data_IF_398078040891
#
_entry.id   IF_398078040891
#
_cell.length_a   1.000
_cell.length_b   1.000
_cell.length_c   1.000
_cell.angle_alpha   90.00
_cell.angle_beta   90.00
_cell.angle_gamma   90.00
#
_symmetry.space_group_name_H-M   'P 1'
#
loop_
_entity.id
_entity.type
_entity.pdbx_description
1 polymer ?
#
# COMPACT_ATOMS: atom_id res chain seq x y z
N UNK A 1 -16.96 -31.78 -44.53
CA UNK A 1 -16.51 -31.10 -44.75
C UNK A 1 -16.77 -29.62 -43.69
N UNK A 2 -16.86 -29.59 -42.63
CA UNK A 2 -17.17 -28.47 -41.45
C UNK A 2 -15.96 -28.57 -40.48
N UNK A 3 -15.12 -27.42 -40.74
CA UNK A 3 -13.58 -27.09 -39.96
C UNK A 3 -14.20 -26.70 -38.52
N UNK A 4 -13.98 -27.00 -37.69
CA UNK A 4 -14.10 -26.36 -36.11
C UNK A 4 -12.92 -25.92 -35.98
N UNK A 5 -12.70 -24.29 -36.19
CA UNK A 5 -11.52 -23.19 -35.76
C UNK A 5 -11.88 -23.33 -34.94
N UNK A 6 -10.72 -24.06 -33.56
CA UNK A 6 -10.46 -23.71 -32.07
C UNK A 6 -9.51 -22.04 -32.48
N UNK A 7 -10.93 -21.08 -31.86
CA UNK A 7 -9.65 -20.27 -31.23
C UNK A 7 -9.17 -20.49 -30.17
N UNK A 8 -7.68 -20.59 -30.44
CA UNK A 8 -6.43 -20.17 -29.35
C UNK A 8 -7.03 -18.91 -28.65
N UNK A 9 -7.45 -19.26 -27.57
CA UNK A 9 -7.26 -17.95 -26.56
C UNK A 9 -5.87 -17.59 -26.03
N UNK A 10 -5.58 -16.39 -26.62
CA UNK A 10 -4.19 -16.00 -25.96
C UNK A 10 -5.01 -15.78 -24.47
N UNK A 11 -3.71 -16.10 -23.49
CA UNK A 11 -3.62 -15.47 -22.30
C UNK A 11 -3.36 -14.50 -22.37
N UNK A 12 -4.10 -13.62 -22.14
CA UNK A 12 -3.71 -12.55 -21.74
C UNK A 12 -2.74 -12.09 -20.50
N UNK A 13 -1.56 -11.83 -20.58
CA UNK A 13 -0.82 -11.64 -19.67
C UNK A 13 -1.16 -10.43 -18.51
N UNK A 14 -0.77 -10.86 -17.09
CA UNK A 14 -1.27 -10.31 -16.12
C UNK A 14 -0.50 -8.89 -15.62
N UNK A 15 -0.94 -7.45 -15.20
CA UNK A 15 -0.19 -6.54 -15.38
C UNK A 15 0.86 -6.54 -14.11
N UNK A 16 0.95 -7.57 -13.27
CA UNK A 16 2.04 -8.27 -12.17
C UNK A 16 1.87 -9.75 -12.72
N UNK A 17 3.39 -9.80 -12.98
CA UNK A 17 3.95 -11.05 -13.18
C UNK A 17 4.76 -11.67 -11.50
N UNK A 18 4.97 -12.52 -11.08
CA UNK A 18 5.76 -12.77 -10.04
C UNK A 18 6.95 -13.36 -11.10
N UNK A 19 8.22 -12.81 -10.68
CA UNK A 19 9.36 -14.30 -11.22
C UNK A 19 9.89 -14.17 -9.94
N UNK A 20 10.78 -15.65 -10.03
CA UNK A 20 11.51 -16.03 -8.74
C UNK A 20 12.72 -14.94 -8.04
N UNK A 21 12.04 -14.69 -7.06
CA UNK A 21 13.02 -13.99 -5.88
C UNK A 21 14.05 -14.71 -5.40
N UNK A 22 15.29 -14.83 -5.54
CA UNK A 22 16.02 -16.25 -4.73
C UNK A 22 15.66 -15.82 -3.44
N UNK A 23 16.18 -16.74 -2.78
CA UNK A 23 16.06 -16.62 -1.13
C UNK A 23 16.96 -15.64 -0.39
N UNK A 24 17.34 -14.68 -0.87
CA UNK A 24 18.15 -13.80 -0.09
C UNK A 24 18.15 -13.16 0.94
N UNK A 25 17.41 -13.34 2.06
CA UNK A 25 18.31 -13.06 3.42
C UNK A 25 17.89 -11.66 3.91
N UNK A 26 17.73 -10.53 3.09
CA UNK A 26 17.52 -9.35 3.84
C UNK A 26 16.28 -8.37 3.12
N UNK A 27 15.14 -8.09 3.82
CA UNK A 27 13.95 -7.67 3.54
C UNK A 27 14.23 -6.31 3.67
N UNK A 28 14.61 -5.78 2.62
CA UNK A 28 15.56 -4.24 3.01
C UNK A 28 14.82 -3.42 1.98
N UNK A 29 13.45 -3.96 0.97
CA UNK A 29 12.81 -3.21 0.39
C UNK A 29 11.70 -2.43 0.54
N UNK A 30 11.01 -1.47 0.13
CA UNK A 30 9.65 -1.11 0.73
C UNK A 30 8.99 -2.42 0.98
N UNK A 31 8.36 -2.72 0.21
CA UNK A 31 7.40 -3.87 0.13
C UNK A 31 7.71 -4.43 0.94
N UNK A 32 8.92 -5.32 1.33
CA UNK A 32 9.24 -5.77 2.79
C UNK A 32 9.13 -5.13 3.90
N UNK A 33 9.38 -4.04 4.09
CA UNK A 33 9.02 -2.89 5.11
C UNK A 33 7.69 -2.81 5.14
N UNK A 34 6.85 -2.27 4.82
CA UNK A 34 4.94 -2.61 4.66
C UNK A 34 4.48 -3.89 4.96
N UNK A 35 4.97 -4.50 4.44
CA UNK A 35 4.48 -6.05 4.91
C UNK A 35 5.11 -7.24 6.54
N UNK A 36 6.31 -6.15 6.80
CA UNK A 36 6.43 -6.59 8.02
C UNK A 36 5.99 -5.50 9.02
N UNK A 37 5.76 -4.50 8.98
CA UNK A 37 4.95 -3.33 9.83
C UNK A 37 3.22 -3.93 9.60
N UNK A 38 2.97 -4.43 8.88
CA UNK A 38 1.74 -5.44 9.03
C UNK A 38 1.72 -6.27 9.78
N UNK A 39 2.77 -7.89 9.38
CA UNK A 39 2.91 -8.94 10.12
C UNK A 39 3.31 -8.60 11.15
N UNK A 40 3.70 -7.56 12.06
CA UNK A 40 4.39 -7.16 13.26
C UNK A 40 2.91 -6.85 13.92
N UNK A 41 2.03 -6.30 13.13
CA UNK A 41 0.53 -6.12 13.97
C UNK A 41 0.22 -6.58 14.45
N UNK A 42 0.12 -7.88 13.37
CA UNK A 42 -0.33 -9.09 13.98
C UNK A 42 0.32 -10.45 15.76
N UNK A 43 1.37 -9.82 15.54
CA UNK A 43 1.86 -10.71 16.54
C UNK A 43 2.74 -9.79 17.76
N UNK A 44 2.95 -8.54 17.46
CA UNK A 44 3.97 -7.40 18.51
C UNK A 44 2.85 -6.61 19.59
N UNK A 45 2.85 -7.66 20.33
CA UNK A 45 1.85 -6.69 21.43
C UNK A 45 1.00 -7.44 22.26
N UNK A 46 0.39 -7.55 22.98
CA UNK A 46 -0.55 -8.24 24.23
C UNK A 46 -1.49 -8.85 23.14
N UNK A 47 -2.04 -10.14 23.09
CA UNK A 47 -2.79 -11.03 22.77
C UNK A 47 -4.43 -10.24 22.34
N UNK A 48 -4.76 -9.04 23.26
CA UNK A 48 -6.53 -8.86 22.70
C UNK A 48 -5.58 -7.60 22.02
N UNK A 49 -4.99 -6.50 21.52
CA UNK A 49 -4.28 -5.83 20.86
C UNK A 49 -3.90 -6.50 19.42
N UNK A 50 -3.34 -7.45 19.78
CA UNK A 50 -2.29 -7.52 18.45
C UNK A 50 -3.37 -9.06 17.63
N UNK A 51 -3.66 -10.03 18.22
CA UNK A 51 -4.03 -11.36 17.36
C UNK A 51 -5.51 -11.31 17.47
N UNK A 52 -6.17 -10.35 18.70
CA UNK A 52 -7.51 -10.46 18.60
C UNK A 52 -8.03 -8.39 17.54
N UNK A 53 -8.05 -7.78 18.20
CA UNK A 53 -8.21 -6.94 17.63
C UNK A 53 -7.90 -6.03 15.99
N UNK A 54 -6.70 -6.40 15.95
CA UNK A 54 -5.55 -5.74 15.03
C UNK A 54 -5.87 -7.22 13.71
N UNK A 55 -5.72 -8.71 14.26
CA UNK A 55 -5.69 -9.36 13.02
C UNK A 55 -7.17 -9.58 12.84
N UNK A 56 -7.22 -10.45 14.12
CA UNK A 56 -9.39 -11.09 13.88
C UNK A 56 -10.70 -10.44 13.68
N UNK A 57 -10.69 -8.81 14.48
CA UNK A 57 -11.96 -8.28 14.43
C UNK A 57 -11.28 -7.15 13.08
N UNK A 58 -10.41 -6.90 12.86
CA UNK A 58 -10.38 -6.05 11.75
C UNK A 58 -9.76 -6.58 10.59
N UNK A 59 -8.02 -7.11 10.34
CA UNK A 59 -7.83 -7.50 9.28
C UNK A 59 -8.62 -8.50 8.87
N UNK A 60 -9.06 -9.48 9.20
CA UNK A 60 -10.13 -10.83 8.74
C UNK A 60 -10.84 -10.36 8.56
N UNK A 61 -11.46 -9.87 9.63
CA UNK A 61 -13.21 -9.65 9.45
C UNK A 61 -13.91 -8.88 8.43
N UNK A 62 -13.02 -7.04 8.51
CA UNK A 62 -13.20 -6.37 7.14
C UNK A 62 -12.26 -7.01 5.99
N UNK A 63 -11.41 -7.12 6.09
CA UNK A 63 -10.72 -7.50 4.62
C UNK A 63 -10.44 -7.99 3.97
N UNK A 64 -10.88 -9.45 4.36
CA UNK A 64 -10.50 -10.49 3.54
C UNK A 64 -11.16 -10.82 2.27
N UNK A 65 -12.31 -9.95 2.85
CA UNK A 65 -13.38 -10.33 1.20
C UNK A 65 -12.42 -9.55 0.07
N UNK A 66 -11.95 -8.59 0.31
CA UNK A 66 -11.03 -7.89 -0.96
C UNK A 66 -10.15 -9.25 -1.35
N UNK A 67 -9.23 -9.74 -0.42
CA UNK A 67 -8.32 -10.28 -0.53
C UNK A 67 -8.57 -11.35 -1.10
N UNK A 68 -9.36 -12.55 -0.49
CA UNK A 68 -9.33 -13.93 -0.86
C UNK A 68 -10.91 -13.95 -1.54
N UNK A 69 -11.98 -13.23 -2.35
CA UNK A 69 -12.98 -13.40 -2.72
C UNK A 69 -12.58 -12.43 -4.30
N UNK A 70 -12.57 -11.23 -4.24
CA UNK A 70 -12.17 -10.21 -5.39
C UNK A 70 -10.74 -10.48 -5.83
N UNK A 71 -9.54 -10.77 -5.19
CA UNK A 71 -8.41 -10.78 -6.15
C UNK A 71 -8.21 -12.12 -6.78
N UNK A 72 -9.14 -13.64 -6.15
CA UNK A 72 -9.55 -14.31 -6.98
C UNK A 72 -10.32 -14.39 -8.41
N UNK A 73 -11.68 -13.47 -7.94
CA UNK A 73 -12.27 -13.59 -9.34
C UNK A 73 -11.35 -12.63 -10.14
N UNK A 74 -10.81 -11.48 -9.86
CA UNK A 74 -9.68 -11.11 -11.07
C UNK A 74 -8.58 -11.86 -11.43
N UNK A 75 -8.19 -12.59 -10.78
CA UNK A 75 -7.37 -13.64 -11.20
C UNK A 75 -7.79 -14.75 -12.64
N UNK A 76 -8.90 -15.09 -12.01
CA UNK A 76 -10.09 -15.94 -13.08
C UNK A 76 -9.78 -15.37 -14.35
N UNK A 77 -10.54 -14.08 -14.01
CA UNK A 77 -10.82 -12.66 -15.55
C UNK A 77 -9.71 -12.54 -16.31
N UNK A 78 -8.79 -12.61 -15.41
CA UNK A 78 -7.27 -12.83 -16.84
C UNK A 78 -6.81 -13.94 -17.03
N UNK A 79 -7.50 -15.04 -16.69
CA UNK A 79 -7.18 -16.48 -17.26
C UNK A 79 -6.33 -17.23 -16.23
N UNK A 80 -6.00 -16.81 -14.92
CA UNK A 80 -5.37 -17.86 -13.50
C UNK A 80 -6.54 -18.34 -12.72
N UNK A 81 -6.24 -19.92 -13.18
CA UNK A 81 -6.98 -20.36 -12.55
C UNK A 81 -6.74 -21.93 -11.38
N UNK A 82 -5.19 -21.44 -11.11
CA UNK A 82 -4.75 -21.77 -9.59
C UNK A 82 -4.83 -20.92 -8.12
N UNK A 83 -4.64 -19.70 -8.49
CA UNK A 83 -4.80 -18.44 -7.66
C UNK A 83 -6.24 -18.64 -6.91
N UNK A 84 -7.67 -18.70 -7.56
CA UNK A 84 -8.92 -19.17 -7.16
C UNK A 84 -9.18 -20.76 -6.06
N UNK A 85 -8.22 -21.13 -7.00
CA UNK A 85 -8.28 -22.93 -6.24
C UNK A 85 -7.74 -23.10 -4.57
N UNK A 86 -6.84 -22.05 -4.68
CA UNK A 86 -5.98 -21.71 -3.77
C UNK A 86 -6.81 -20.77 -2.49
N UNK A 87 -7.04 -19.88 -2.75
CA UNK A 87 -7.53 -18.35 -2.23
C UNK A 87 -8.98 -19.16 -1.90
N UNK A 88 -10.14 -19.75 -2.55
CA UNK A 88 -11.36 -20.24 -1.79
C UNK A 88 -10.97 -21.40 -0.50
N UNK A 89 -10.25 -22.24 -0.94
CA UNK A 89 -9.80 -23.40 -0.06
C UNK A 89 -9.33 -22.27 1.57
N UNK A 90 -8.66 -21.43 1.77
CA UNK A 90 -8.48 -20.69 2.41
C UNK A 90 -9.25 -19.72 3.05
N UNK A 91 -10.31 -19.20 1.91
CA UNK A 91 -10.93 -18.43 2.22
C UNK A 91 -12.15 -19.14 3.28
N UNK A 92 -12.25 -20.28 3.19
CA UNK A 92 -13.28 -21.14 4.00
C UNK A 92 -13.49 -21.25 5.04
N UNK A 93 -12.01 -21.05 5.55
CA UNK A 93 -11.75 -21.01 7.23
C UNK A 93 -11.78 -19.64 8.42
N UNK A 94 -12.10 -18.71 7.17
CA UNK A 94 -12.03 -17.29 7.24
C UNK A 94 -13.01 -16.99 8.65
N UNK A 95 -14.14 -17.48 8.29
CA UNK A 95 -15.75 -17.68 9.12
C UNK A 95 -15.10 -18.63 10.05
N UNK A 96 -14.24 -19.46 10.82
CA UNK A 96 -13.95 -19.65 11.54
C UNK A 96 -12.86 -18.59 13.13
N UNK A 97 -12.08 -18.40 12.25
CA UNK A 97 -11.13 -17.24 12.47
C UNK A 97 -12.15 -16.12 13.17
N UNK A 98 -12.77 -15.46 12.32
CA UNK A 98 -14.17 -14.20 12.87
C UNK A 98 -14.40 -14.54 14.12
N UNK A 99 -15.32 -15.62 14.04
CA UNK A 99 -15.71 -16.30 15.36
C UNK A 99 -15.05 -16.42 16.42
N UNK A 100 -13.55 -16.64 16.18
CA UNK A 100 -12.64 -16.72 17.97
C UNK A 100 -12.21 -15.28 17.81
N UNK A 101 -12.03 -14.35 16.90
CA UNK A 101 -11.98 -12.74 17.36
C UNK A 101 -13.42 -12.14 18.16
N UNK A 102 -14.72 -12.50 17.65
CA UNK A 102 -15.65 -12.08 18.09
C UNK A 102 -16.03 -12.66 19.70
N UNK A 103 -15.80 -14.09 19.77
CA UNK A 103 -15.58 -14.27 21.03
C UNK A 103 -14.79 -13.65 22.24
N UNK A 104 -13.70 -13.81 21.64
CA UNK A 104 -12.85 -12.65 22.86
C UNK A 104 -12.89 -11.42 22.92
N UNK A 105 -13.61 -10.90 21.82
CA UNK A 105 -13.54 -9.42 22.24
C UNK A 105 -15.11 -9.16 22.56
N UNK A 106 -16.26 -9.92 22.80
CA UNK A 106 -17.28 -10.35 23.76
C UNK A 106 -16.60 -10.14 25.29
N UNK A 107 -15.24 -11.35 25.31
CA UNK A 107 -15.09 -11.73 26.89
C UNK A 107 -14.78 -10.58 27.26
N UNK A 108 -13.36 -9.45 26.35
CA UNK A 108 -12.84 -8.62 26.81
C UNK A 108 -13.65 -7.07 26.97
N UNK A 109 -15.05 -7.20 26.24
CA UNK A 109 -16.33 -6.35 26.83
C UNK A 109 -16.65 -6.65 27.97
N UNK A 110 -16.96 -7.63 28.39
CA UNK A 110 -17.99 -8.03 29.86
C UNK A 110 -16.99 -7.33 30.64
N UNK A 111 -15.99 -6.95 30.54
CA UNK A 111 -15.43 -6.21 31.84
C UNK A 111 -15.45 -4.34 31.43
N UNK A 112 -16.32 -3.61 31.92
CA UNK A 112 -16.08 -2.01 31.79
C UNK A 112 -14.94 -1.23 31.01
N UNK A 113 -14.36 -2.30 32.20
CA UNK A 113 -12.72 -1.13 32.56
C UNK A 113 -11.42 -1.79 31.48
N UNK A 114 -11.76 -2.53 30.61
CA UNK A 114 -11.24 -2.77 29.05
C UNK A 114 -11.86 -1.86 28.22
N UNK A 115 -12.97 -0.79 28.46
CA UNK A 115 -13.85 -0.54 27.32
C UNK A 115 -12.52 0.76 26.42
N UNK A 116 -12.20 1.33 27.52
CA UNK A 116 -10.86 2.64 27.25
C UNK A 116 -9.82 2.53 26.38
N UNK A 117 -9.37 0.70 26.23
CA UNK A 117 -8.07 0.12 26.01
C UNK A 117 -8.74 -0.38 23.89
N UNK A 118 -10.00 -1.07 24.47
CA UNK A 118 -10.29 -1.46 23.05
C UNK A 118 -11.16 -0.78 22.07
N UNK A 119 -11.26 0.87 22.60
CA UNK A 119 -11.73 1.81 21.66
C UNK A 119 -10.31 2.53 21.06
N UNK A 120 -9.11 2.20 21.82
CA UNK A 120 -7.96 2.36 21.49
C UNK A 120 -7.13 1.79 20.64
N UNK A 121 -7.23 0.98 20.55
CA UNK A 121 -6.72 -0.88 19.66
C UNK A 121 -7.48 -0.73 18.95
N UNK A 122 -8.94 -0.40 18.79
CA UNK A 122 -10.08 -0.21 17.60
C UNK A 122 -9.41 0.66 16.49
N UNK A 123 -9.16 1.84 17.42
CA UNK A 123 -8.94 3.22 16.42
C UNK A 123 -7.47 2.83 15.53
N UNK A 124 -6.30 2.33 16.21
CA UNK A 124 -5.39 2.23 15.83
C UNK A 124 -5.09 0.99 14.41
N UNK A 125 -6.12 -0.31 14.66
CA UNK A 125 -6.07 -1.26 14.33
C UNK A 125 -6.94 -1.09 13.02
N UNK A 126 -7.96 -0.52 12.68
CA UNK A 126 -9.14 0.67 11.83
C UNK A 126 -7.45 0.84 10.82
N UNK A 127 -7.25 2.14 10.98
CA UNK A 127 -6.53 3.19 10.52
C UNK A 127 -5.25 1.96 9.89
N UNK A 128 -4.09 1.64 10.22
CA UNK A 128 -3.41 0.89 10.04
C UNK A 128 -3.82 -0.24 9.00
N UNK A 129 -4.44 -0.80 9.25
CA UNK A 129 -5.31 -2.07 7.87
C UNK A 129 -5.37 -1.56 6.93
N UNK A 130 -6.47 0.19 6.83
CA UNK A 130 -7.09 1.16 5.98
C UNK A 130 -6.07 1.45 5.01
N UNK A 131 -4.81 1.73 5.47
CA UNK A 131 -3.68 2.71 4.75
C UNK A 131 -2.77 1.09 4.49
N UNK A 132 -2.63 -0.54 5.31
CA UNK A 132 -1.21 -0.95 4.12
C UNK A 132 -2.42 -1.73 3.44
N UNK A 133 -3.57 -2.23 3.40
CA UNK A 133 -4.29 -3.26 2.71
C UNK A 133 -5.00 -2.55 1.72
N UNK A 134 -5.82 -0.87 2.01
CA UNK A 134 -6.38 -0.78 1.01
C UNK A 134 -5.24 -0.13 -0.54
N UNK A 135 -4.11 0.43 -0.27
CA UNK A 135 -2.97 0.56 -0.84
C UNK A 135 -2.69 -0.31 -1.80
N UNK A 136 -1.93 -1.88 -1.27
CA UNK A 136 -1.86 -3.17 -1.74
C UNK A 136 -3.22 -3.31 -2.32
N UNK A 137 -4.26 -3.85 -2.10
CA UNK A 137 -5.25 -4.58 -2.43
C UNK A 137 -5.80 -3.85 -3.36
N UNK A 138 -6.31 -2.54 -3.51
CA UNK A 138 -6.93 -1.83 -4.39
C UNK A 138 -6.18 -1.55 -5.43
N UNK A 139 -4.78 -1.57 -5.07
CA UNK A 139 -3.76 -1.20 -6.60
C UNK A 139 -3.56 -2.26 -7.13
N UNK A 140 -3.53 -4.06 -7.01
CA UNK A 140 -3.75 -5.34 -7.40
C UNK A 140 -5.15 -5.60 -8.10
N UNK A 141 -6.16 -4.91 -7.38
CA UNK A 141 -7.33 -5.26 -8.27
C UNK A 141 -7.77 -4.08 -9.71
N UNK A 142 -7.24 -3.56 -9.52
CA UNK A 142 -7.18 -2.01 -10.56
C UNK A 142 -6.33 -2.46 -11.41
N UNK A 143 -5.48 -1.93 -11.14
CA UNK A 143 -3.94 -1.97 -11.44
C UNK A 143 -3.10 -3.15 -12.41
N UNK A 144 -3.45 -4.52 -11.43
CA UNK A 144 -3.10 -5.75 -11.93
C UNK A 144 -3.77 -6.59 -12.52
N UNK A 145 -4.85 -5.98 -12.93
CA UNK A 145 -5.89 -6.55 -13.93
C UNK A 145 -5.99 -6.25 -15.67
N UNK A 146 -6.21 -6.96 -16.56
CA UNK A 146 -6.27 -6.29 -18.23
C UNK A 146 -8.28 -6.80 -18.15
N UNK A 147 -9.12 -6.87 -17.21
CA UNK A 147 -10.10 -6.88 -17.55
C UNK A 147 -10.97 -5.39 -17.38
N UNK A 148 -11.22 -4.72 -18.26
CA UNK A 148 -11.82 -3.51 -18.47
C UNK A 148 -13.58 -3.77 -19.23
N UNK A 149 -14.28 -4.77 -18.46
CA UNK A 149 -15.57 -4.57 -18.89
C UNK A 149 -16.03 -3.71 -18.07
N UNK A 150 -17.08 -3.01 -18.36
CA UNK A 150 -18.04 -1.81 -17.85
C UNK A 150 -18.50 -1.97 -16.26
N UNK A 151 -19.82 -3.46 -16.25
CA UNK A 151 -20.10 -3.97 -15.15
C UNK A 151 -19.24 -4.08 -14.33
N UNK A 152 -17.75 -4.64 -14.54
CA UNK A 152 -17.04 -5.31 -13.12
C UNK A 152 -16.96 -3.91 -12.52
N UNK A 153 -16.82 -4.50 -10.63
CA UNK A 153 -17.00 -3.64 -9.88
C UNK A 153 -15.44 -2.80 -9.97
N UNK A 154 -15.71 -1.81 -9.38
CA UNK A 154 -14.17 -0.72 -9.38
C UNK A 154 -14.17 -1.18 -7.41
N UNK A 155 -12.53 -1.00 -7.57
CA UNK A 155 -12.48 -1.27 -5.74
C UNK A 155 -13.20 -0.43 -4.73
N UNK A 156 -13.55 0.86 -4.88
CA UNK A 156 -14.18 1.51 -4.38
C UNK A 156 -15.75 1.47 -4.08
N UNK A 157 -16.76 0.74 -5.27
CA UNK A 157 -17.58 -0.15 -5.26
C UNK A 157 -17.58 -1.29 -4.28
N UNK A 158 -16.64 -2.05 -4.32
CA UNK A 158 -16.11 -3.05 -3.49
C UNK A 158 -16.03 -2.84 -2.25
N UNK A 159 -15.23 -1.75 -1.73
CA UNK A 159 -15.05 -1.28 -0.47
C UNK A 159 -16.56 -0.86 0.40
N UNK A 160 -17.12 0.33 -0.50
CA UNK A 160 -18.50 0.34 -0.33
C UNK A 160 -18.96 -0.88 0.46
N UNK A 161 -19.55 -1.60 -0.25
CA UNK A 161 -20.21 -3.12 0.01
C UNK A 161 -19.48 -4.19 1.15
N UNK A 162 -18.61 -4.42 1.02
CA UNK A 162 -18.11 -5.23 1.90
C UNK A 162 -17.30 -4.47 3.47
N UNK A 163 -16.89 -3.46 3.31
CA UNK A 163 -15.99 -2.64 4.14
C UNK A 163 -17.20 -1.85 4.89
N UNK A 164 -18.16 -0.99 3.85
CA UNK A 164 -18.62 -0.25 4.98
C UNK A 164 -20.31 -0.94 5.34
N UNK A 165 -20.68 -1.58 3.92
CA UNK A 165 -22.09 -2.13 4.62
C UNK A 165 -21.83 -3.50 5.24
N UNK A 166 -21.21 -4.36 5.03
CA UNK A 166 -20.95 -5.64 5.77
C UNK A 166 -20.09 -5.64 7.02
N UNK A 167 -18.81 -4.86 7.31
CA UNK A 167 -18.03 -5.19 8.09
C UNK A 167 -18.42 -3.55 9.01
N UNK A 168 -18.34 -2.63 9.11
CA UNK A 168 -18.37 -1.23 9.71
C UNK A 168 -20.40 -1.35 10.49
N UNK A 169 -21.33 -1.63 9.60
CA UNK A 169 -22.57 -1.05 9.58
C UNK A 169 -23.17 -2.31 10.23
N UNK A 170 -22.83 -3.72 9.80
CA UNK A 170 -23.92 -5.07 10.27
C UNK A 170 -22.86 -5.58 11.19
N UNK A 171 -21.59 -5.52 11.20
CA UNK A 171 -20.60 -6.18 12.39
C UNK A 171 -20.07 -5.36 13.70
N UNK A 172 -19.39 -3.86 13.17
CA UNK A 172 -19.15 -3.12 14.17
C UNK A 172 -19.98 -1.98 14.98
N UNK A 173 -20.90 -1.65 13.80
CA UNK A 173 -21.81 -0.48 14.76
C UNK A 173 -23.11 -1.52 15.62
N UNK A 174 -23.50 -2.66 15.56
CA UNK A 174 -23.97 -2.88 16.80
C UNK A 174 -23.25 -3.74 18.17
N UNK A 175 -21.77 -3.22 18.26
CA UNK A 175 -20.90 -3.67 19.08
C UNK A 175 -21.11 -2.70 20.04
N UNK A 176 -21.78 -1.69 19.89
CA UNK A 176 -21.63 -0.22 20.61
C UNK A 176 -22.36 -0.41 21.74
N UNK A 177 -23.90 -1.46 21.96
CA UNK A 177 -24.42 -1.84 22.79
C UNK A 177 -23.98 -2.93 24.04
N UNK A 178 -22.72 -3.20 23.65
CA UNK A 178 -21.86 -3.81 24.53
C UNK A 178 -21.02 -2.53 24.81
N UNK A 179 -20.87 -1.52 24.87
CA UNK A 179 -20.11 -0.37 25.68
C UNK A 179 -18.61 -0.31 24.25
N UNK A 180 -18.62 -0.82 23.49
CA UNK A 180 -17.28 -0.54 22.24
C UNK A 180 -17.44 0.68 21.72
N UNK A 181 -17.01 1.64 22.20
CA UNK A 181 -16.70 3.03 21.04
C UNK A 181 -16.11 2.58 19.73
N UNK A 182 -17.05 2.77 18.70
CA UNK A 182 -16.69 2.84 17.26
C UNK A 182 -16.32 3.92 16.71
N UNK A 183 -15.34 4.20 15.86
CA UNK A 183 -14.18 5.06 15.35
C UNK A 183 -14.79 5.43 14.08
N UNK A 184 -15.99 5.91 13.96
CA UNK A 184 -16.67 6.07 13.22
C UNK A 184 -16.39 7.49 12.21
N UNK A 185 -15.67 8.48 12.75
CA UNK A 185 -15.05 9.55 11.87
C UNK A 185 -13.87 8.58 11.26
N UNK A 186 -12.76 7.76 11.75
CA UNK A 186 -11.80 6.97 11.03
C UNK A 186 -12.56 5.84 9.72
N UNK A 187 -13.43 5.69 9.61
CA UNK A 187 -14.18 5.05 8.86
C UNK A 187 -14.93 5.71 8.00
N UNK A 188 -15.47 6.94 8.10
CA UNK A 188 -15.68 7.99 6.62
C UNK A 188 -14.10 8.87 6.66
N UNK A 189 -13.41 9.12 7.13
CA UNK A 189 -12.13 9.23 6.53
C UNK A 189 -11.45 8.29 5.51
N UNK A 190 -11.81 7.03 6.01
CA UNK A 190 -10.91 6.04 5.08
C UNK A 190 -11.64 6.24 3.47
N UNK A 191 -13.19 6.32 3.60
CA UNK A 191 -13.90 6.27 2.53
C UNK A 191 -13.61 7.82 1.90
N UNK A 192 -13.08 8.75 2.36
CA UNK A 192 -13.04 9.89 1.77
C UNK A 192 -11.61 10.08 1.20
N UNK A 193 -10.44 9.09 1.94
CA UNK A 193 -9.38 8.87 1.25
C UNK A 193 -9.25 7.95 0.10
N UNK A 194 -10.00 7.30 -0.07
CA UNK A 194 -9.91 6.61 -1.19
C UNK A 194 -11.09 6.95 -2.16
N UNK A 195 -12.24 7.68 -2.40
CA UNK A 195 -13.19 8.81 -3.07
C UNK A 195 -12.81 9.71 -3.49
N UNK A 196 -12.52 10.38 -2.45
CA UNK A 196 -12.56 12.06 -2.76
C UNK A 196 -11.13 12.52 -3.14
N UNK A 197 -10.29 11.62 -1.86
CA UNK A 197 -8.47 11.76 -2.02
C UNK A 197 -8.29 10.86 -3.37
N UNK A 198 -8.25 9.84 -3.97
CA UNK A 198 -7.87 9.32 -4.14
C UNK A 198 -7.13 8.23 -4.21
N UNK A 199 -6.88 7.76 -2.75
CA UNK A 199 -5.85 6.95 -2.85
C UNK A 199 -4.94 6.14 -3.12
N UNK A 200 -6.13 5.47 -3.49
CA UNK A 200 -5.60 4.05 -4.12
C UNK A 200 -4.60 4.36 -5.38
N UNK A 201 -4.84 5.29 -6.21
CA UNK A 201 -4.62 5.92 -7.48
C UNK A 201 -3.02 6.53 -7.35
N UNK A 202 -3.26 7.02 -6.27
CA UNK A 202 -2.26 7.47 -5.55
C UNK A 202 -0.50 6.75 -5.24
N UNK A 203 -1.00 5.75 -4.52
CA UNK A 203 -0.65 4.01 -4.37
C UNK A 203 0.05 3.65 -5.57
N UNK A 204 -0.63 3.18 -6.77
CA UNK A 204 -0.63 2.72 -8.05
C UNK A 204 0.77 3.74 -8.66
N UNK A 205 0.34 4.97 -8.62
CA UNK A 205 1.59 5.83 -9.19
C UNK A 205 3.09 5.78 -8.22
N UNK A 206 2.74 5.69 -7.11
CA UNK A 206 3.93 5.50 -6.56
C UNK A 206 4.85 3.63 -6.89
N UNK A 207 3.76 2.92 -6.82
CA UNK A 207 4.48 1.70 -7.07
C UNK A 207 5.06 1.27 -8.42
N UNK A 208 4.19 2.41 -9.67
CA UNK A 208 4.87 2.61 -10.91
C UNK A 208 5.96 3.25 -11.24
N UNK A 209 6.33 4.38 -10.07
CA UNK A 209 7.45 5.15 -10.49
C UNK A 209 8.76 4.67 -9.59
N UNK A 210 8.20 3.77 -8.55
CA UNK A 210 8.99 3.50 -7.81
C UNK A 210 9.88 2.18 -8.47
N UNK A 211 9.40 1.55 -9.75
CA UNK A 211 9.31 0.39 -10.18
C UNK A 211 10.84 -0.53 -10.24
N UNK A 212 11.75 0.02 -9.89
CA UNK A 212 13.09 -0.23 -9.85
C UNK A 212 13.37 -0.98 -8.63
N UNK A 213 12.35 -0.71 -7.42
CA UNK A 213 12.48 -1.46 -6.21
C UNK A 213 11.77 -2.34 -5.74
N UNK A 214 11.24 -2.68 -6.75
CA UNK A 214 10.07 -4.39 -7.40
C UNK A 214 10.94 -5.17 -7.55
N UNK A 215 9.79 -6.48 -7.18
CA UNK A 215 10.11 -7.46 -7.09
C UNK A 215 9.21 -8.30 -8.14
N UNK A 216 8.47 -7.13 -8.66
CA UNK A 216 7.74 -8.13 -9.85
C UNK A 216 7.55 -6.57 -10.84
N UNK A 217 6.86 -6.84 -11.99
CA UNK A 217 6.87 -6.04 -13.20
C UNK A 217 5.13 -5.63 -12.81
N UNK A 218 4.98 -3.88 -13.79
CA UNK A 218 4.15 -3.46 -14.22
C UNK A 218 4.12 -3.11 -15.29
N UNK A 219 3.03 -3.47 -15.94
CA UNK A 219 2.55 -2.70 -17.27
C UNK A 219 2.31 -0.87 -17.42
N UNK A 220 2.49 -1.02 -18.45
CA UNK A 220 2.12 0.62 -18.72
C UNK A 220 0.32 0.92 -19.35
N UNK A 221 -0.29 1.46 -19.08
CA UNK A 221 -1.55 1.83 -18.94
C UNK A 221 -1.90 1.77 -20.57
N UNK A 222 -3.24 1.87 -21.35
CA UNK A 222 -3.55 2.37 -22.51
C UNK A 222 -4.74 2.62 -22.36
N UNK A 223 -5.41 2.90 -23.89
CA UNK A 223 -6.58 3.77 -23.89
C UNK A 223 -7.92 3.26 -23.40
N UNK A 224 -7.48 2.04 -23.14
CA UNK A 224 -9.11 1.35 -22.68
C UNK A 224 -8.59 1.23 -21.32
N UNK A 225 -8.11 1.53 -20.42
CA UNK A 225 -7.35 1.24 -19.41
C UNK A 225 -8.12 2.83 -18.76
N UNK A 226 -7.93 3.41 -19.65
CA UNK A 226 -8.28 4.91 -19.53
C UNK A 226 -9.73 5.29 -19.48
N UNK A 227 -9.75 5.20 -20.44
CA UNK A 227 -11.69 5.02 -20.52
C UNK A 227 -12.36 4.58 -19.56
N UNK A 228 -11.64 3.05 -19.14
CA UNK A 228 -12.18 2.32 -17.59
C UNK A 228 -12.14 3.46 -16.59
N UNK A 229 -10.84 3.84 -16.26
CA UNK A 229 -10.91 4.71 -14.81
C UNK A 229 -11.72 5.95 -15.37
N UNK A 230 -11.44 6.64 -16.45
CA UNK A 230 -12.51 7.81 -16.36
C UNK A 230 -14.14 6.93 -15.76
N UNK A 231 -14.28 5.99 -16.58
CA UNK A 231 -15.95 6.00 -16.33
C UNK A 231 -16.07 5.57 -15.34
N UNK A 232 -14.96 4.59 -13.99
CA UNK A 232 -15.65 4.48 -12.57
C UNK A 232 -14.78 5.62 -11.65
N UNK A 233 -14.15 6.12 -12.16
CA UNK A 233 -13.87 7.63 -11.42
C UNK A 233 -13.63 8.90 -12.53
N UNK A 234 -15.10 9.63 -12.60
CA UNK A 234 -15.09 10.71 -13.62
C UNK A 234 -13.97 11.30 -12.97
N UNK A 235 -12.96 12.61 -13.81
CA UNK A 235 -11.71 13.09 -13.72
C UNK A 235 -10.31 12.21 -13.62
N UNK A 236 -10.47 11.22 -13.25
CA UNK A 236 -9.58 10.23 -12.61
C UNK A 236 -8.20 10.72 -14.09
N UNK A 237 -8.66 11.03 -15.54
CA UNK A 237 -7.59 11.44 -16.49
C UNK A 237 -6.74 12.65 -16.76
N UNK A 238 -7.66 13.49 -15.58
CA UNK A 238 -6.97 14.82 -15.77
C UNK A 238 -6.15 15.18 -14.19
N UNK A 239 -6.20 13.83 -13.24
CA UNK A 239 -5.40 13.87 -12.32
C UNK A 239 -4.03 13.16 -12.81
N UNK A 240 -4.36 11.70 -13.32
CA UNK A 240 -3.65 10.87 -13.51
C UNK A 240 -2.91 10.48 -14.91
N UNK A 241 -3.92 10.50 -15.56
CA UNK A 241 -3.66 10.17 -17.37
C UNK A 241 -2.16 10.77 -18.16
N UNK A 242 -2.11 11.54 -17.94
CA UNK A 242 -0.60 12.53 -18.22
C UNK A 242 0.80 12.26 -17.54
N UNK A 243 0.56 11.67 -16.76
CA UNK A 243 1.90 11.13 -16.00
C UNK A 243 1.73 9.35 -16.60
N UNK A 244 0.64 8.96 -16.64
CA UNK A 244 0.67 6.85 -17.05
C UNK A 244 1.02 7.10 -18.77
N UNK A 245 0.69 8.53 -19.54
CA UNK A 245 1.39 8.41 -20.61
C UNK A 245 3.36 8.55 -20.86
N UNK A 246 3.35 9.35 -19.93
CA UNK A 246 4.68 9.68 -19.52
C UNK A 246 5.64 8.21 -19.19
N UNK A 247 4.51 7.28 -18.49
CA UNK A 247 5.10 6.30 -17.47
C UNK A 247 5.26 5.07 -19.06
N UNK A 248 4.64 5.31 -20.24
CA UNK A 248 4.54 4.49 -21.16
C UNK A 248 5.73 4.60 -22.20
N UNK A 249 5.84 6.38 -21.72
CA UNK A 249 6.73 6.72 -23.15
C UNK A 249 8.47 6.15 -22.20
N UNK A 250 8.44 6.21 -21.32
CA UNK A 250 9.74 5.64 -20.59
C UNK A 250 10.33 4.28 -19.82
N UNK A 251 8.85 3.31 -20.37
CA UNK A 251 8.91 2.09 -20.03
C UNK A 251 10.02 1.14 -20.55
N UNK A 252 10.85 1.70 -21.83
CA UNK A 252 11.83 1.10 -22.67
C UNK A 252 13.12 1.64 -22.23
N UNK A 253 14.29 1.09 -22.14
CA UNK A 253 15.27 1.86 -22.09
C UNK A 253 16.13 2.89 -23.06
N UNK A 254 16.25 3.89 -23.87
CA UNK A 254 16.14 4.44 -25.00
C UNK A 254 17.18 5.50 -24.50
N UNK A 255 18.46 5.73 -23.78
CA UNK A 255 19.16 6.28 -23.44
C UNK A 255 18.93 7.49 -22.36
N UNK A 256 17.32 7.48 -21.88
CA UNK A 256 16.75 8.77 -20.66
C UNK A 256 16.99 7.75 -19.37
N UNK A 257 16.82 7.86 -18.31
CA UNK A 257 16.51 7.71 -17.01
C UNK A 257 15.21 6.82 -16.83
N UNK A 258 15.47 5.97 -15.97
CA UNK A 258 14.30 5.43 -15.19
C UNK A 258 13.35 6.62 -14.80
N UNK A 259 12.09 6.38 -14.62
CA UNK A 259 10.76 7.47 -14.55
C UNK A 259 10.98 8.38 -13.08
N UNK A 260 11.50 7.35 -12.04
CA UNK A 260 11.54 8.18 -11.20
C UNK A 260 12.88 9.41 -11.18
N UNK A 261 13.68 9.44 -12.00
CA UNK A 261 14.92 10.26 -12.48
C UNK A 261 14.48 11.31 -12.95
N UNK A 262 13.12 11.09 -13.92
CA UNK A 262 12.12 12.04 -15.18
C UNK A 262 11.45 13.35 -14.93
N UNK A 263 11.82 14.66 -15.21
CA UNK A 263 10.89 15.59 -15.31
C UNK A 263 9.81 14.80 -15.50
N UNK A 264 9.02 14.34 -15.05
CA UNK A 264 7.11 13.97 -15.21
C UNK A 264 6.09 14.40 -14.20
N UNK A 265 6.86 15.80 -13.59
CA UNK A 265 5.54 16.33 -12.52
C UNK A 265 5.22 15.40 -11.35
N UNK A 266 6.14 14.58 -11.10
CA UNK A 266 6.16 13.56 -9.65
C UNK A 266 7.24 13.92 -9.05
N UNK A 267 7.02 13.86 -7.59
CA UNK A 267 7.84 14.13 -6.75
C UNK A 267 7.69 12.96 -5.66
N UNK A 268 8.67 12.68 -5.08
CA UNK A 268 8.28 10.72 -4.38
C UNK A 268 8.52 11.45 -3.38
N UNK A 269 7.63 10.67 -2.33
CA UNK A 269 6.52 10.66 -1.38
C UNK A 269 8.19 10.72 -0.36
N UNK A 270 7.62 10.81 0.92
CA UNK A 270 7.92 10.83 2.59
C UNK A 270 7.52 9.36 2.90
N UNK A 271 7.68 8.76 3.64
CA UNK A 271 7.29 7.38 4.57
C UNK A 271 6.64 7.65 5.70
N UNK A 272 5.50 6.59 5.77
CA UNK A 272 4.74 6.80 7.08
C UNK A 272 5.87 6.03 8.25
N UNK A 273 5.90 6.95 9.45
CA UNK A 273 6.98 6.14 9.92
C UNK A 273 6.13 5.11 10.69
N UNK A 274 4.70 5.08 11.00
CA UNK A 274 3.98 4.46 11.78
C UNK A 274 3.39 2.77 10.81
N UNK A 275 2.82 3.51 9.20
CA UNK A 275 2.52 2.45 8.50
C UNK A 275 3.37 1.68 7.59
N UNK A 276 4.15 2.62 7.92
CA UNK A 276 5.06 2.21 6.27
C UNK A 276 4.89 2.82 4.76
N UNK A 277 3.67 2.77 5.03
CA UNK A 277 3.39 3.13 3.64
C UNK A 277 3.44 4.54 3.31
N UNK A 278 3.83 5.49 2.22
CA UNK A 278 3.96 6.44 1.59
C UNK A 278 3.27 7.38 2.11
N UNK A 279 3.48 8.83 2.19
CA UNK A 279 2.60 10.01 2.33
C UNK A 279 2.01 10.38 1.26
N UNK A 280 1.06 10.05 0.77
CA UNK A 280 0.75 9.94 -0.68
C UNK A 280 -0.08 10.89 -0.85
N UNK A 281 -1.32 11.72 -0.39
CA UNK A 281 -2.33 12.32 -0.06
C UNK A 281 -1.70 13.17 0.99
N UNK A 282 -0.76 14.38 0.60
CA UNK A 282 -0.36 15.29 0.98
C UNK A 282 -0.93 16.23 1.68
N UNK A 283 -1.93 16.59 1.70
CA UNK A 283 -3.20 17.77 2.44
C UNK A 283 -2.75 16.99 3.47
N UNK A 284 -2.87 15.70 4.12
CA UNK A 284 -2.49 15.28 5.04
C UNK A 284 -1.52 14.55 5.91
N UNK A 285 -0.48 15.13 5.44
CA UNK A 285 0.52 14.54 5.62
C UNK A 285 0.99 15.62 7.14
N UNK A 286 1.68 14.99 8.22
CA UNK A 286 2.12 15.50 9.98
C UNK A 286 3.43 14.99 9.73
N UNK A 287 4.40 15.88 10.75
CA UNK A 287 5.77 15.95 11.15
C UNK A 287 5.30 15.91 12.92
N UNK A 288 6.48 15.11 13.83
CA UNK A 288 6.43 15.47 14.83
C UNK A 288 7.92 14.65 15.44
N UNK A 289 8.88 15.70 16.27
CA UNK A 289 9.74 15.23 16.95
C UNK A 289 9.50 14.23 18.07
N UNK A 290 9.92 12.59 17.56
CA UNK A 290 9.83 11.77 18.77
C UNK A 290 11.27 10.84 18.51
N UNK A 291 11.32 11.09 20.11
CA UNK A 291 12.34 10.18 20.97
C UNK A 291 13.72 10.80 20.18
N UNK A 292 13.91 12.14 19.83
CA UNK A 292 14.98 13.13 19.35
C UNK A 292 14.71 13.17 17.64
N UNK A 293 14.26 12.25 17.05
CA UNK A 293 14.42 12.39 15.66
C UNK A 293 12.86 12.60 15.16
N UNK A 294 12.97 13.37 13.82
CA UNK A 294 11.61 13.98 13.07
C UNK A 294 11.18 12.85 12.25
N UNK A 295 10.03 12.76 12.24
CA UNK A 295 9.07 11.33 11.60
C UNK A 295 8.03 12.28 11.07
N UNK A 296 7.79 11.38 9.76
CA UNK A 296 6.60 11.97 8.38
C UNK A 296 5.92 10.93 9.22
N UNK A 297 4.09 11.11 9.41
CA UNK A 297 3.05 10.51 9.36
C UNK A 297 1.95 10.87 8.23
N UNK A 298 1.77 9.60 7.39
CA UNK A 298 0.49 10.11 6.44
C UNK A 298 -0.77 10.96 6.82
N UNK A 299 -1.69 10.80 8.21
CA UNK A 299 -2.05 10.99 8.69
C UNK A 299 -2.02 11.54 10.10
N UNK A 300 -2.99 12.78 10.78
CA UNK A 300 -2.62 12.57 12.14
C UNK A 300 -3.13 11.49 13.10
N UNK A 301 -3.65 10.24 12.80
CA UNK A 301 -4.10 9.26 13.57
C UNK A 301 -2.70 8.36 13.18
N UNK A 302 -1.92 8.15 12.55
CA UNK A 302 -0.74 7.52 12.47
C UNK A 302 0.64 8.58 13.09
N UNK A 303 0.46 9.49 12.98
CA UNK A 303 1.25 10.17 14.42
C UNK A 303 0.58 10.06 16.16
N UNK A 304 -0.81 10.43 16.45
CA UNK A 304 -1.56 9.85 17.32
C UNK A 304 -0.83 7.79 17.74
N UNK A 305 -1.07 7.24 16.76
CA UNK A 305 -0.13 6.07 17.53
C UNK A 305 1.67 5.70 17.76
N UNK A 306 2.09 6.90 17.29
CA UNK A 306 3.56 6.51 17.58
C UNK A 306 3.18 7.63 18.94
N UNK A 307 2.76 8.67 18.77
CA UNK A 307 3.27 9.60 20.44
C UNK A 307 2.15 9.29 21.27
N UNK A 308 1.84 8.68 21.09
CA UNK A 308 0.30 8.75 22.13
C UNK A 308 -0.38 7.08 22.24
N UNK A 309 -0.60 6.46 21.84
CA UNK A 309 -1.72 5.34 21.97
C UNK A 309 -0.94 4.17 22.36
N UNK A 310 0.50 3.83 21.86
CA UNK A 310 1.33 2.61 22.61
C UNK A 310 2.63 3.46 23.12
N UNK A 311 2.38 4.66 23.98
CA UNK A 311 3.48 5.38 24.94
C UNK A 311 3.30 4.70 26.12
N UNK A 312 4.53 4.46 27.40
CA UNK A 312 4.33 3.39 28.21
C UNK A 312 3.02 3.58 28.99
N UNK A 313 2.52 5.06 29.04
CA UNK A 313 1.11 5.25 30.25
C UNK A 313 0.30 5.57 28.66
N UNK A 314 -1.30 5.62 28.51
CA UNK A 314 -2.32 5.74 28.01
C UNK A 314 -3.32 6.25 29.25
N UNK A 315 -3.79 7.68 28.79
CA UNK A 315 -4.71 8.02 29.54
C UNK A 315 -4.91 7.70 31.36
N UNK A 316 -3.49 7.49 31.51
CA UNK A 316 -3.42 6.97 33.09
C UNK A 316 -3.27 5.47 33.67
N UNK A 317 -3.36 4.59 32.33
CA UNK A 317 -2.88 3.24 32.48
C UNK A 317 -1.60 2.76 32.11
N UNK A 318 -1.04 1.63 32.36
CA UNK A 318 0.01 1.38 31.82
C UNK A 318 -0.21 0.46 30.33
N UNK A 319 0.13 0.73 29.39
CA UNK A 319 0.13 -0.05 27.80
C UNK A 319 0.68 -0.98 27.50
N UNK A 320 0.38 -2.10 26.85
CA UNK A 320 0.91 -3.16 27.02
C UNK A 320 2.27 -2.49 25.47
N UNK A 321 3.39 -3.38 25.43
CA UNK A 321 4.16 -3.18 24.59
C UNK A 321 4.16 -3.41 23.24
N UNK A 322 2.87 -2.67 22.32
CA UNK A 322 2.62 -3.16 20.89
C UNK A 322 3.84 -2.06 20.25
N UNK A 323 4.92 -2.99 19.28
CA UNK A 323 5.76 -2.21 18.17
C UNK A 323 6.22 -0.68 18.57
N UNK A 324 7.51 -1.04 19.46
CA UNK A 324 7.64 0.78 19.68
C UNK A 324 7.97 1.79 18.47
N UNK A 325 7.74 1.21 17.35
CA UNK A 325 7.92 2.16 16.04
C UNK A 325 9.43 2.70 16.29
N UNK A 326 10.40 1.42 16.72
CA UNK A 326 12.38 1.92 16.78
C UNK A 326 12.69 1.63 15.38
N UNK A 327 14.38 2.06 15.85
CA UNK A 327 15.03 1.13 14.64
C UNK A 327 14.78 1.99 13.19
N UNK A 328 15.86 1.22 12.39
CA UNK A 328 15.90 1.19 10.75
C UNK A 328 14.44 0.61 10.75
N UNK A 329 13.24 1.84 10.21
CA UNK A 329 12.15 1.43 9.53
C UNK A 329 11.92 1.08 8.48
N UNK A 330 12.76 2.28 7.65
CA UNK A 330 12.42 2.86 6.32
C UNK A 330 13.60 2.01 5.51
N UNK A 331 13.46 1.49 4.37
CA UNK A 331 14.21 0.83 3.41
C UNK A 331 15.05 1.90 2.70
N UNK A 332 14.99 3.16 2.77
CA UNK A 332 15.84 3.94 2.14
C UNK A 332 16.49 4.92 2.83
N UNK A 333 16.40 5.20 4.21
CA UNK A 333 17.84 4.93 5.28
C UNK A 333 18.77 4.28 4.77
N UNK A 334 18.42 2.91 4.28
CA UNK A 334 19.63 2.21 4.51
C UNK A 334 20.21 1.85 3.41
N UNK A 335 20.32 2.97 2.58
CA UNK A 335 20.79 2.67 1.41
C UNK A 335 20.90 4.40 0.85
N UNK A 336 20.97 5.10 1.70
CA UNK A 336 21.24 6.43 2.02
C UNK A 336 22.47 6.76 1.17
N UNK A 337 22.80 7.41 -0.38
CA UNK A 337 23.74 7.86 -1.11
C UNK A 337 24.49 6.83 -1.66
N UNK A 338 23.50 5.18 -2.15
CA UNK A 338 23.64 4.10 -2.40
C UNK A 338 23.80 4.50 -4.43
N UNK A 339 24.67 3.87 -5.11
CA UNK A 339 23.96 4.22 -6.54
C UNK A 339 23.22 2.54 -6.21
N UNK A 340 21.96 3.01 -7.68
CA UNK A 340 21.12 2.10 -7.86
C UNK A 340 21.15 0.53 -7.94
N UNK A 341 22.36 0.59 -9.00
CA UNK A 341 22.32 -0.68 -9.63
C UNK A 341 23.13 -1.41 -8.05
N UNK A 342 23.64 -1.01 -7.44
CA UNK A 342 24.06 -1.73 -6.01
C UNK A 342 23.14 -2.26 -5.23
N UNK A 343 21.94 -1.11 -5.16
CA UNK A 343 20.83 -1.16 -4.09
C UNK A 343 19.97 -2.63 -4.90
N UNK A 344 19.78 -2.08 -5.94
CA UNK A 344 18.96 -3.60 -6.84
C UNK A 344 19.68 -4.99 -6.64
N UNK A 345 21.20 -4.37 -6.58
CA UNK A 345 21.77 -6.19 -6.45
C UNK A 345 21.84 -6.38 -4.68
N UNK A 346 22.66 -5.83 -4.23
CA UNK A 346 21.54 -5.86 -2.93
C UNK A 346 20.16 -6.70 -2.15
N UNK A 347 19.25 -6.08 -3.34
CA UNK A 347 18.23 -6.78 -2.50
C UNK A 347 17.53 -7.89 -3.72
N UNK A 348 18.70 -8.46 -4.44
CA UNK A 348 18.39 -9.97 -4.99
C UNK A 348 17.68 -9.26 -5.89
N UNK A 349 17.31 -8.25 -6.25
CA UNK A 349 16.31 -8.10 -7.58
C UNK A 349 17.18 -8.10 -8.75
N UNK A 350 18.28 -8.93 -9.37
CA UNK A 350 18.66 -9.52 -10.43
C UNK A 350 18.38 -10.76 -11.00
N UNK A 351 17.82 -11.49 -12.35
CA UNK A 351 17.75 -12.19 -12.93
C UNK A 351 19.43 -13.17 -12.58
N UNK A 352 18.90 -14.57 -12.95
CA UNK A 352 20.16 -15.39 -12.72
C UNK A 352 21.23 -15.09 -14.22
N UNK A 353 20.94 -14.05 -15.21
CA UNK A 353 22.14 -13.19 -16.05
C UNK A 353 22.86 -12.49 -15.32
N UNK A 354 22.63 -12.18 -13.97
CA UNK A 354 23.43 -11.21 -13.07
C UNK A 354 23.32 -9.81 -13.41
N UNK A 355 22.72 -9.53 -14.18
CA UNK A 355 22.55 -8.05 -15.12
C UNK A 355 21.17 -7.63 -15.29
N UNK A 356 20.71 -8.33 -15.85
CA UNK A 356 19.00 -7.94 -15.98
C UNK A 356 17.86 -8.24 -14.98
N UNK A 357 17.27 -6.80 -14.45
CA UNK A 357 16.34 -6.26 -13.33
C UNK A 357 15.67 -6.92 -13.37
N UNK A 358 14.82 -8.06 -12.18
CA UNK A 358 13.33 -8.70 -11.78
C UNK A 358 12.61 -7.47 -12.25
N UNK A 359 12.29 -7.06 -11.81
CA UNK A 359 11.57 -5.53 -12.01
C UNK A 359 11.46 -4.93 -13.54
N UNK A 360 10.65 -4.55 -13.86
CA UNK A 360 10.31 -4.33 -15.37
C UNK A 360 9.29 -2.91 -15.65
N UNK A 361 9.15 -1.88 -16.14
CA UNK A 361 7.75 -1.12 -16.25
C UNK A 361 6.91 -1.48 -17.34
N UNK A 362 7.23 -2.98 -17.67
CA UNK A 362 6.09 -3.36 -18.72
C UNK A 362 6.80 -5.32 -18.88
N UNK A 363 5.48 -5.73 -19.50
CA UNK A 363 5.76 -6.90 -19.58
C UNK A 363 6.46 -8.00 -20.69
N UNK A 364 7.17 -7.05 -21.38
CA UNK A 364 7.70 -7.21 -22.79
C UNK A 364 9.02 -8.47 -22.12
N UNK A 365 9.09 -9.44 -22.81
CA UNK A 365 10.34 -10.22 -22.30
C UNK A 365 11.67 -10.36 -22.88
N UNK A 366 11.62 -9.60 -24.20
CA UNK A 366 12.50 -9.23 -25.20
C UNK A 366 13.52 -8.77 -24.79
N UNK A 367 15.00 -9.40 -24.07
CA UNK A 367 15.95 -8.95 -23.84
C UNK A 367 16.35 -7.65 -24.21
N UNK A 368 16.39 -6.97 -25.65
CA UNK A 368 16.95 -5.75 -25.86
C UNK A 368 16.07 -4.85 -25.60
N UNK A 369 14.78 -4.84 -25.07
CA UNK A 369 14.21 -3.95 -24.29
C UNK A 369 14.14 -3.84 -22.69
N UNK A 370 14.61 -4.60 -21.97
CA UNK A 370 14.55 -4.78 -20.77
C UNK A 370 15.59 -3.86 -20.20
N UNK A 371 15.35 -3.47 -18.70
CA UNK A 371 16.28 -2.69 -17.85
C UNK A 371 17.11 -3.42 -17.47
N UNK A 372 18.48 -3.08 -17.24
CA UNK A 372 19.62 -3.77 -16.60
C UNK A 372 20.08 -2.95 -15.17
N UNK A 373 21.36 -3.45 -14.92
CA UNK A 373 21.87 -2.60 -13.71
C UNK A 373 23.24 -1.66 -14.48
N UNK A 374 23.09 -2.55 -15.71
CA UNK A 374 23.89 -0.88 -16.70
C UNK A 374 23.46 0.51 -16.60
N UNK A 375 21.60 -0.12 -16.84
CA UNK A 375 21.18 1.16 -17.40
C UNK A 375 20.98 2.53 -15.92
N UNK A 376 21.48 1.52 -14.50
CA UNK A 376 21.07 2.45 -13.24
C UNK A 376 22.49 2.63 -12.76
N UNK A 377 23.66 2.29 -13.58
CA UNK A 377 24.73 2.88 -12.63
C UNK A 377 25.07 4.77 -13.19
N UNK A 378 24.36 5.11 -14.53
CA UNK A 378 24.54 6.64 -14.33
C UNK A 378 23.43 7.23 -13.63
N UNK A 379 22.30 6.40 -12.96
CA UNK A 379 21.24 7.44 -11.97
C UNK A 379 21.83 8.42 -11.22
N UNK A 380 21.67 8.93 -10.65
CA UNK A 380 21.62 9.62 -9.05
C UNK A 380 21.91 8.77 -7.93
N UNK A 381 22.70 8.53 -7.11
CA UNK A 381 22.76 7.83 -5.91
C UNK A 381 20.76 7.79 -5.11
N UNK A 382 20.85 6.90 -4.49
CA UNK A 382 19.42 6.95 -3.56
C UNK A 382 19.56 8.20 -2.89
N UNK A 383 18.13 8.98 -2.29
CA UNK A 383 17.85 9.50 -1.71
C UNK A 383 17.12 9.81 -0.32
N UNK A 384 17.27 9.47 0.89
CA UNK A 384 16.48 9.08 1.82
C UNK A 384 15.89 10.32 2.17
N UNK A 385 14.28 10.27 1.92
CA UNK A 385 13.72 11.28 2.77
C UNK A 385 13.40 11.98 4.32
N UNK A 386 13.86 10.31 4.64
CA UNK A 386 13.98 10.72 6.63
C UNK A 386 15.50 11.21 6.71
N UNK A 387 16.38 10.79 6.23
CA UNK A 387 17.67 11.26 6.40
C UNK A 387 17.55 12.66 6.33
N UNK A 388 17.24 13.28 4.66
CA UNK A 388 17.48 14.31 4.74
C UNK A 388 16.44 15.60 5.71
N UNK A 389 15.46 14.89 5.67
CA UNK A 389 14.20 15.68 6.63
C UNK A 389 15.09 15.95 8.14
N UNK A 390 16.07 15.29 8.60
CA UNK A 390 16.72 15.09 10.08
C UNK A 390 18.22 15.90 9.95
N UNK A 391 18.29 16.43 8.46
CA UNK A 391 19.58 16.95 8.11
C UNK A 391 19.40 18.79 8.06
N UNK A 392 17.49 18.40 7.85
CA UNK A 392 17.25 20.19 7.81
C UNK A 392 17.26 20.94 8.54
N UNK A 393 17.52 21.89 8.89
CA UNK A 393 17.53 22.98 10.56
C UNK A 393 16.33 23.18 10.88
N UNK A 394 15.21 23.55 11.78
CA UNK A 394 14.32 23.48 12.12
C UNK A 394 13.30 24.71 10.82
N UNK A 395 14.13 25.54 10.68
CA UNK A 395 13.28 26.78 9.56
C UNK A 395 13.13 25.83 8.19
N UNK A 396 14.05 25.42 7.42
CA UNK A 396 14.15 24.23 6.20
C UNK A 396 12.78 23.03 6.33
N UNK A 397 12.94 22.72 7.84
CA UNK A 397 11.83 21.59 7.71
C UNK A 397 10.35 22.19 7.47
N UNK A 398 10.22 23.14 8.45
CA UNK A 398 8.95 24.15 8.22
C UNK A 398 8.32 24.76 6.98
N UNK A 399 9.37 24.93 6.41
CA UNK A 399 8.95 25.41 4.79
C UNK A 399 8.97 24.14 3.80
N UNK A 400 9.67 23.11 4.15
CA UNK A 400 9.85 21.76 3.21
C UNK A 400 8.01 21.12 3.65
N UNK A 401 7.92 21.08 5.16
CA UNK A 401 6.43 20.70 5.46
C UNK A 401 5.17 21.70 4.85
N UNK A 402 5.50 23.19 4.88
CA UNK A 402 4.52 23.67 4.24
C UNK A 402 4.61 23.61 2.51
N UNK A 403 5.97 23.21 1.63
CA UNK A 403 5.67 23.30 0.70
C UNK A 403 5.02 21.40 -0.03
N UNK A 404 5.41 20.77 1.07
CA UNK A 404 4.61 19.34 0.48
C UNK A 404 3.65 18.94 0.68
N UNK A 405 2.25 19.44 1.96
CA UNK A 405 1.40 19.60 1.74
C UNK A 405 0.67 20.70 0.61
N UNK A 406 0.93 21.41 0.22
CA UNK A 406 0.53 22.25 -0.77
C UNK A 406 0.72 21.36 -2.47
N UNK A 407 1.60 20.52 -2.17
CA UNK A 407 1.56 19.59 -3.54
C UNK A 407 0.27 19.11 -4.03
N UNK A 408 0.31 18.84 -5.62
CA UNK A 408 -1.02 18.63 -6.25
C UNK A 408 -0.96 17.23 -5.79
N UNK A 409 -2.46 16.83 -6.12
CA UNK A 409 -2.65 15.36 -6.12
C UNK A 409 -1.68 14.49 -7.03
N UNK A 410 -1.66 13.41 -7.72
CA UNK A 410 -1.21 12.86 -8.27
C UNK A 410 0.67 12.68 -7.88
N UNK A 411 1.00 12.93 -6.98
CA UNK A 411 2.08 13.16 -5.96
C UNK A 411 2.79 14.61 -7.37
N UNK A 412 2.02 15.68 -7.77
CA UNK A 412 2.55 16.78 -8.40
C UNK A 412 3.23 18.17 -6.76
N UNK A 413 4.19 18.50 -7.69
CA UNK A 413 4.91 19.73 -6.84
C UNK A 413 3.89 20.28 -6.63
N UNK A 414 3.74 21.59 -5.98
CA UNK A 414 2.94 22.43 -5.93
C UNK A 414 3.56 23.63 -6.89
N UNK A 415 2.13 24.17 -7.55
CA UNK A 415 2.96 25.23 -8.53
C UNK A 415 3.57 26.76 -7.54
N UNK A 416 4.67 27.26 -8.28
CA UNK A 416 5.29 28.17 -7.08
C UNK A 416 4.00 29.17 -7.31
N UNK A 417 3.75 30.04 -6.52
CA UNK A 417 2.69 30.71 -6.80
C UNK A 417 3.19 32.22 -7.26
#
# INVERSE_FOLDING_TARGET
>A
ARTTERRRQRATTPIFSPERAAPTGRIGDYCGTIGRQFAEGFITGDAITAASIYLTIVAETAFTNTLFVAMPAEAAANGDYLLPTVFHSVQSDESRHISNGYATLLMALSDEGNHQLLARDLRYAWWNNHRVVDAAIGTFIEYGTKDRRKDRESYAEMWRRWIYDDYYRSYLVPLEKYGLEIPHDLIEEAWNQIWNKGYVHEVAQFFATGWLANYWRIDPMTDKDFEWFEFKYPGWYDKYGKWWENYNRLSRPNGHNPIVFEDVDYEYPHRCWTCMVPCLVREDMVMAKVDGQWRTYCHEMCKWTDETAFRPTYQGRQTPNMGQLIGHREWETLYHGWNWADVVSDMGFVRDDGKTMVAQPHLDLNPDKMWTLDHLRRCPPLQSPNVLLNEMTDDERTAFAARYVRGGPAGRAPVDA
#
